data_IF_241141109155
#
_entry.id   IF_241141109155
#
_cell.length_a   1.000
_cell.length_b   1.000
_cell.length_c   1.000
_cell.angle_alpha   90.00
_cell.angle_beta   90.00
_cell.angle_gamma   90.00
#
_symmetry.space_group_name_H-M   'P 1'
#
loop_
_entity.id
_entity.type
_entity.pdbx_description
1 polymer ?
#
# COMPACT_ATOMS: atom_id res chain seq x y z
N UNK A 1 -3.21 -3.20 3.26
CA UNK A 1 -1.58 -2.57 2.88
C UNK A 1 -1.57 -0.91 1.97
N UNK A 2 -2.23 -0.87 1.26
CA UNK A 2 -2.26 0.49 0.25
C UNK A 2 -3.02 1.38 1.54
N UNK A 3 -4.31 0.79 1.52
CA UNK A 3 -5.23 1.38 2.55
C UNK A 3 -4.37 2.23 3.50
N UNK A 4 -4.32 0.87 4.47
CA UNK A 4 -3.16 1.67 5.87
C UNK A 4 -2.46 2.69 5.45
N UNK A 5 -1.39 2.27 4.04
CA UNK A 5 -0.10 3.68 3.90
C UNK A 5 -1.17 4.75 3.43
N UNK A 6 -2.10 5.06 3.22
CA UNK A 6 -2.81 5.85 2.37
C UNK A 6 -3.35 6.70 3.76
N UNK A 7 -3.91 5.59 4.69
CA UNK A 7 -4.43 6.60 6.19
C UNK A 7 -3.31 6.85 6.91
N UNK A 8 -2.39 6.53 6.49
CA UNK A 8 -1.10 6.77 7.88
C UNK A 8 -0.48 8.30 6.77
N UNK A 9 -0.04 7.87 5.96
CA UNK A 9 0.19 8.91 4.61
C UNK A 9 -0.38 10.44 5.06
N UNK A 10 -1.72 9.85 4.76
CA UNK A 10 -2.50 11.38 4.78
C UNK A 10 -2.64 11.99 6.23
N UNK A 11 -2.49 11.15 6.77
CA UNK A 11 -2.44 11.68 8.74
C UNK A 11 -1.34 11.99 8.65
N UNK A 12 -0.32 11.99 8.39
CA UNK A 12 1.19 12.28 8.73
C UNK A 12 1.65 13.49 7.59
N UNK A 13 1.17 13.52 6.74
CA UNK A 13 0.89 15.21 6.03
C UNK A 13 0.26 16.25 6.22
N UNK A 14 -1.25 15.76 7.09
CA UNK A 14 -2.01 16.44 8.16
C UNK A 14 -1.38 16.97 9.15
N UNK A 15 -0.80 16.39 9.74
CA UNK A 15 -0.48 16.41 11.28
C UNK A 15 0.85 17.20 11.44
N UNK A 16 2.05 16.95 10.47
CA UNK A 16 3.13 17.84 10.47
C UNK A 16 4.01 17.30 11.36
N UNK A 17 3.69 16.20 12.22
CA UNK A 17 4.52 15.68 13.31
C UNK A 17 4.97 13.77 12.85
N UNK A 18 5.88 13.73 13.29
CA UNK A 18 5.86 11.66 12.95
C UNK A 18 5.39 11.02 13.85
N UNK A 19 4.65 10.02 13.19
CA UNK A 19 4.04 9.46 13.83
C UNK A 19 4.78 8.01 14.71
N UNK A 20 5.24 9.00 15.89
CA UNK A 20 5.53 8.06 17.00
C UNK A 20 4.22 8.98 18.68
N UNK A 21 3.00 9.10 17.98
CA UNK A 21 2.41 9.21 18.81
C UNK A 21 1.12 8.38 18.47
N UNK A 22 1.09 7.43 18.75
CA UNK A 22 -0.11 6.73 19.43
C UNK A 22 -0.16 5.32 19.37
N UNK A 23 0.52 4.64 19.83
CA UNK A 23 0.11 3.19 20.43
C UNK A 23 -1.28 3.16 21.25
N UNK A 24 -1.95 3.72 20.79
CA UNK A 24 -3.45 4.15 21.00
C UNK A 24 -4.73 3.75 20.22
N UNK A 25 -3.92 3.05 19.04
CA UNK A 25 -5.09 2.66 17.82
C UNK A 25 -4.64 1.35 17.93
N UNK A 26 -5.55 0.39 18.77
CA UNK A 26 -5.76 -0.96 18.97
C UNK A 26 -6.12 -1.60 17.56
N UNK A 27 -5.73 -1.49 16.30
CA UNK A 27 -5.89 -2.10 14.67
C UNK A 27 -4.42 -2.14 14.84
N UNK A 28 -4.53 -3.81 14.50
CA UNK A 28 -3.23 -4.21 14.41
C UNK A 28 -3.40 -4.07 12.79
N UNK A 29 -2.82 -3.08 12.26
CA UNK A 29 -2.39 -2.65 10.74
C UNK A 29 -0.99 -3.21 10.15
N UNK A 30 -0.88 -3.28 8.67
CA UNK A 30 0.55 -3.60 8.41
C UNK A 30 1.77 -2.68 8.82
N UNK A 31 1.41 -1.62 9.12
CA UNK A 31 2.13 0.12 9.24
C UNK A 31 2.79 -0.34 10.58
N UNK A 32 2.17 -0.50 11.73
CA UNK A 32 2.23 -1.11 12.99
C UNK A 32 2.80 -2.15 13.49
N UNK A 33 2.60 -3.14 12.47
CA UNK A 33 3.89 -4.08 12.44
C UNK A 33 5.40 -4.02 11.66
N UNK A 34 5.33 -3.08 10.26
CA UNK A 34 6.25 -3.43 9.47
C UNK A 34 6.68 -1.75 9.43
N UNK A 35 5.88 -0.91 9.89
CA UNK A 35 6.12 0.77 9.63
C UNK A 35 6.09 0.79 8.42
N UNK A 36 6.04 2.49 7.56
CA UNK A 36 5.76 3.08 6.93
C UNK A 36 6.52 2.53 5.31
N UNK A 37 7.61 2.77 5.53
CA UNK A 37 8.73 2.05 4.80
C UNK A 37 8.56 0.94 3.86
N UNK A 38 8.43 0.06 5.07
CA UNK A 38 8.53 -1.48 5.12
C UNK A 38 7.37 -2.25 4.40
N UNK A 39 6.03 -1.44 4.40
CA UNK A 39 4.69 -1.59 3.99
C UNK A 39 4.80 -1.40 3.05
N UNK A 40 5.29 -0.11 2.35
CA UNK A 40 5.16 0.53 0.89
C UNK A 40 6.17 -0.87 0.24
N UNK A 41 7.20 -1.13 0.79
CA UNK A 41 8.01 -2.22 -0.18
C UNK A 41 7.13 -3.36 -0.08
N UNK A 42 6.27 -4.19 1.18
CA UNK A 42 5.76 -4.79 0.68
C UNK A 42 4.52 -4.87 -0.05
N UNK A 43 4.01 -3.68 -0.34
CA UNK A 43 2.94 -3.24 -1.49
C UNK A 43 3.47 -3.10 -2.79
N UNK A 44 4.78 -2.96 -3.42
CA UNK A 44 5.60 -3.16 -4.43
C UNK A 44 5.61 -4.57 -4.58
N UNK A 45 5.89 -5.44 -3.74
CA UNK A 45 6.28 -6.49 -4.10
C UNK A 45 5.00 -7.75 -4.38
N UNK A 46 3.88 -7.15 -3.46
CA UNK A 46 2.46 -7.60 -3.89
C UNK A 46 1.82 -7.45 -5.05
N UNK A 47 2.23 -5.91 -5.69
CA UNK A 47 1.92 -5.78 -6.71
C UNK A 47 2.73 -6.46 -8.12
N UNK A 48 3.81 -6.75 -7.59
CA UNK A 48 5.02 -7.25 -8.57
C UNK A 48 4.05 -8.71 -8.62
N UNK A 49 4.38 -9.36 -7.49
CA UNK A 49 3.61 -10.78 -7.88
C UNK A 49 2.33 -10.90 -8.32
N UNK A 50 1.68 -10.01 -8.08
CA UNK A 50 -0.33 -10.05 -8.78
C UNK A 50 0.42 -9.26 -10.51
N UNK A 51 1.25 -9.05 -10.96
CA UNK A 51 1.34 -8.75 -12.11
C UNK A 51 2.20 -10.10 -13.05
N UNK A 52 3.08 -10.39 -12.22
CA UNK A 52 3.74 -11.72 -12.61
C UNK A 52 2.94 -13.11 -12.97
N UNK A 53 1.76 -12.85 -11.76
CA UNK A 53 0.59 -13.84 -12.32
C UNK A 53 -0.39 -13.70 -13.40
N UNK A 54 -0.09 -12.32 -13.80
CA UNK A 54 -1.08 -11.43 -14.89
C UNK A 54 -0.96 -12.09 -15.65
N UNK A 55 0.45 -12.14 -16.55
CA UNK A 55 1.21 -12.40 -17.66
C UNK A 55 0.49 -13.45 -18.49
N UNK A 56 0.20 -14.30 -17.52
CA UNK A 56 0.16 -15.50 -18.03
C UNK A 56 -1.73 -15.34 -18.67
N UNK A 57 -2.51 -14.54 -18.15
CA UNK A 57 -3.57 -13.96 -19.42
C UNK A 57 -3.27 -13.46 -20.01
N UNK A 58 -2.25 -13.03 -20.52
CA UNK A 58 -1.08 -11.87 -21.31
C UNK A 58 -2.58 -10.57 -21.62
N UNK A 59 -3.04 -10.56 -23.53
CA UNK A 59 -4.14 -9.54 -22.94
C UNK A 59 -5.08 -9.30 -22.21
N UNK A 60 -5.72 -10.86 -21.95
CA UNK A 60 -7.05 -10.54 -21.14
C UNK A 60 -6.55 -9.99 -19.29
N UNK A 61 -4.79 -10.18 -19.42
CA UNK A 61 -4.70 -9.15 -17.82
C UNK A 61 -4.12 -7.87 -18.01
N UNK A 62 -3.79 -7.24 -19.17
CA UNK A 62 -3.70 -6.04 -19.15
C UNK A 62 -4.43 -4.92 -18.38
N UNK A 63 -5.75 -5.03 -18.41
CA UNK A 63 -6.62 -4.35 -17.36
C UNK A 63 -6.29 -4.66 -16.17
N UNK A 64 -6.30 -5.81 -15.48
CA UNK A 64 -5.91 -5.76 -14.43
C UNK A 64 -4.37 -5.77 -13.67
N UNK A 65 -3.90 -5.49 -14.75
CA UNK A 65 -2.49 -5.04 -14.34
C UNK A 65 -2.16 -3.64 -14.25
N UNK A 66 -3.13 -2.57 -14.95
CA UNK A 66 -3.14 -1.56 -15.30
C UNK A 66 -4.00 -0.88 -13.80
N UNK A 67 -4.91 -1.82 -13.12
CA UNK A 67 -5.83 -1.67 -12.16
C UNK A 67 -4.72 -1.54 -10.96
N UNK A 68 -4.16 -2.90 -10.89
CA UNK A 68 -3.15 -3.09 -9.92
C UNK A 68 -1.94 -1.75 -9.88
N UNK A 69 -1.49 -1.32 -11.08
CA UNK A 69 -0.63 0.20 -10.92
C UNK A 69 -1.72 1.46 -10.35
N UNK A 70 -2.67 1.42 -10.97
CA UNK A 70 -3.50 2.60 -9.85
C UNK A 70 -4.13 2.22 -8.58
N UNK A 71 -3.56 0.85 -7.96
CA UNK A 71 -4.55 0.94 -6.86
C UNK A 71 -3.00 1.44 -6.00
N UNK A 72 -1.79 1.41 -6.32
CA UNK A 72 -0.56 1.59 -5.31
C UNK A 72 -0.50 2.78 -5.85
N UNK A 73 -0.29 3.64 -6.94
CA UNK A 73 -0.13 5.10 -7.11
C UNK A 73 -1.70 5.92 -6.89
N UNK A 74 -2.87 5.75 -6.24
CA UNK A 74 -3.96 5.89 -6.16
C UNK A 74 -3.59 6.84 -4.59
N UNK A 75 -3.79 8.43 -4.56
CA UNK A 75 -4.08 9.53 -3.64
C UNK A 75 -5.06 9.20 -2.73
N UNK A 76 -6.21 9.04 -3.12
CA UNK A 76 -7.50 8.86 -2.75
C UNK A 76 -8.20 7.35 -2.97
#
# INVERSE_FOLDING_TARGET
VVDDILDVSGSEEKLGKGINKDAEFHKSNFISFYGLEKSREIAEELITKAKLKLKDYGIRGYYLCELSNYIINREN
#
